data_IF_218510495497
#
_entry.id   IF_218510495497
#
_cell.length_a   1.000
_cell.length_b   1.000
_cell.length_c   1.000
_cell.angle_alpha   90.00
_cell.angle_beta   90.00
_cell.angle_gamma   90.00
#
_symmetry.space_group_name_H-M   'P 1'
#
loop_
_entity.id
_entity.type
_entity.pdbx_description
1 polymer ?
#
# COMPACT_ATOMS: atom_id res chain seq x y z
N UNK A 1 -6.48 -2.04 12.51
CA UNK A 1 -6.27 -1.52 11.61
C UNK A 1 -6.76 -1.72 9.80
N UNK A 2 -6.99 -0.48 9.79
CA UNK A 2 -7.85 -0.74 8.36
C UNK A 2 -6.89 0.31 7.08
N UNK A 3 -6.41 -0.34 5.91
CA UNK A 3 -5.11 0.53 5.02
C UNK A 3 -6.57 1.79 4.48
N UNK A 4 -5.86 2.90 4.36
CA UNK A 4 -6.39 3.90 3.48
C UNK A 4 -5.26 4.26 2.84
N UNK A 5 -5.34 3.50 0.95
CA UNK A 5 -4.70 4.23 0.22
C UNK A 5 -4.77 5.36 -0.48
N UNK A 6 -3.86 6.56 -0.40
CA UNK A 6 -3.97 7.48 -0.41
C UNK A 6 -2.92 8.12 -2.13
N UNK A 7 -3.45 9.08 -2.20
CA UNK A 7 -2.25 9.69 -3.75
C UNK A 7 -3.14 11.10 -3.90
N UNK A 8 -2.03 12.36 -3.81
CA UNK A 8 -2.68 13.77 -4.28
C UNK A 8 -1.89 14.04 -5.66
N UNK A 9 -2.15 15.47 -6.22
CA UNK A 9 -1.69 15.90 -6.59
C UNK A 9 -1.54 17.17 -6.27
N UNK A 10 -0.83 18.03 -6.60
CA UNK A 10 -0.11 19.35 -5.71
C UNK A 10 0.55 19.98 -6.31
N UNK A 11 0.84 21.60 -6.14
CA UNK A 11 1.50 22.56 -6.50
C UNK A 11 2.37 22.68 -5.14
N UNK A 12 3.79 22.73 -5.73
CA UNK A 12 4.74 23.20 -4.81
C UNK A 12 5.82 23.99 -5.13
N UNK A 13 6.47 25.01 -4.58
CA UNK A 13 7.70 26.10 -5.02
C UNK A 13 8.52 25.91 -4.41
N UNK A 14 9.00 24.92 -3.20
CA UNK A 14 9.59 25.02 -2.24
C UNK A 14 9.39 26.06 -0.87
N UNK A 15 7.92 26.42 -0.83
CA UNK A 15 7.33 27.42 0.16
C UNK A 15 6.44 26.62 0.40
N UNK A 16 5.42 26.65 -0.24
CA UNK A 16 3.78 26.48 -0.07
C UNK A 16 3.85 25.07 -1.05
N UNK A 17 2.20 24.57 -0.77
CA UNK A 17 2.39 23.31 -0.66
C UNK A 17 0.56 23.30 -0.91
N UNK A 18 0.25 23.12 -2.02
CA UNK A 18 -0.98 23.26 -2.62
C UNK A 18 -1.89 22.17 -3.07
N UNK A 19 -3.18 21.44 -2.31
CA UNK A 19 -3.76 20.38 -2.85
C UNK A 19 -4.66 21.00 -4.62
N UNK A 20 -4.00 20.27 -5.56
CA UNK A 20 -4.99 20.18 -6.88
C UNK A 20 -6.11 19.18 -6.71
N UNK A 21 -5.58 18.29 -6.60
CA UNK A 21 -6.40 16.61 -6.16
C UNK A 21 -6.41 15.54 -5.37
N UNK A 22 -7.17 14.89 -4.93
CA UNK A 22 -7.05 13.64 -3.97
C UNK A 22 -7.55 12.59 -4.47
N UNK A 23 -6.80 10.90 -4.16
CA UNK A 23 -7.60 10.36 -3.97
C UNK A 23 -7.62 9.34 -2.75
N UNK A 24 -8.51 8.74 -2.13
CA UNK A 24 -8.26 7.78 -1.06
C UNK A 24 -9.19 6.46 -1.41
N UNK A 25 -8.45 5.25 -0.84
CA UNK A 25 -9.50 3.67 -1.16
C UNK A 25 -9.39 3.23 0.13
N UNK A 26 -10.59 2.80 0.38
CA UNK A 26 -10.58 2.12 1.98
C UNK A 26 -10.47 0.76 1.88
N UNK A 27 -9.61 0.15 2.20
CA UNK A 27 -9.31 -1.24 2.22
C UNK A 27 -10.22 -2.70 2.46
N UNK A 28 -11.34 -2.01 3.52
CA UNK A 28 -12.09 -2.64 3.95
C UNK A 28 -13.30 -2.84 3.53
N UNK A 29 -13.88 -2.47 2.37
CA UNK A 29 -14.81 -2.26 1.29
C UNK A 29 -14.54 -1.88 0.36
N UNK A 30 -13.60 -1.54 -0.11
CA UNK A 30 -13.42 -0.97 -1.22
C UNK A 30 -13.63 0.47 -1.92
N UNK A 31 -14.19 1.03 -1.14
CA UNK A 31 -14.85 2.54 -1.25
C UNK A 31 -14.04 3.02 -1.87
N UNK A 32 -14.13 4.13 -2.77
CA UNK A 32 -12.79 5.43 -3.43
C UNK A 32 -13.66 6.34 -3.18
N UNK A 33 -12.82 7.71 -3.00
CA UNK A 33 -13.03 8.98 -3.00
C UNK A 33 -12.08 9.43 -4.00
N UNK A 34 -12.27 10.15 -4.74
CA UNK A 34 -11.94 11.05 -6.03
C UNK A 34 -12.16 12.44 -5.36
N UNK A 35 -11.34 13.47 -5.68
CA UNK A 35 -11.65 15.09 -5.17
C UNK A 35 -10.82 15.83 -5.72
N UNK A 36 -11.28 17.07 -6.67
CA UNK A 36 -10.52 18.18 -7.43
C UNK A 36 -11.04 19.22 -6.26
N UNK A 37 -9.34 19.88 -6.00
CA UNK A 37 -9.94 21.25 -5.46
C UNK A 37 -10.36 22.05 -6.14
N UNK A 38 -11.42 22.76 -6.19
CA UNK A 38 -12.07 24.24 -6.99
C UNK A 38 -11.71 25.40 -6.29
N UNK A 39 -11.31 25.36 -5.16
CA UNK A 39 -10.26 26.31 -4.47
C UNK A 39 -8.39 26.46 -4.67
N UNK A 40 -8.10 25.41 -5.83
CA UNK A 40 -6.69 25.38 -6.09
C UNK A 40 -5.93 27.10 -6.44
N UNK A 41 -5.06 27.28 -6.37
CA UNK A 41 -4.28 28.42 -6.73
C UNK A 41 -3.81 28.15 -8.57
N UNK A 42 -5.15 28.06 -9.64
CA UNK A 42 -5.02 27.82 -10.65
C UNK A 42 -3.71 28.86 -11.56
N UNK A 43 -3.52 30.19 -10.84
CA UNK A 43 -2.29 30.64 -11.27
C UNK A 43 -0.99 30.07 -11.31
N UNK A 44 -0.65 30.11 -10.31
CA UNK A 44 0.27 28.88 -9.84
C UNK A 44 0.78 28.03 -10.22
N UNK A 45 -0.48 26.91 -10.08
CA UNK A 45 -0.34 26.03 -11.36
C UNK A 45 -0.01 26.09 -13.10
N UNK A 46 -0.55 27.10 -13.06
CA UNK A 46 -0.29 27.48 -14.90
C UNK A 46 1.47 28.12 -15.02
N UNK A 47 1.85 28.43 -13.37
CA UNK A 47 3.54 28.20 -13.69
C UNK A 47 4.15 27.16 -14.03
N UNK A 48 3.52 26.09 -13.92
CA UNK A 48 4.49 24.46 -13.50
C UNK A 48 4.28 24.18 -14.78
N UNK A 49 5.54 24.47 -15.80
CA UNK A 49 5.37 23.36 -16.97
C UNK A 49 4.97 21.94 -16.72
N UNK A 50 5.39 21.14 -15.82
CA UNK A 50 5.60 19.71 -15.47
C UNK A 50 4.04 19.24 -15.51
N UNK A 51 3.55 20.36 -14.21
CA UNK A 51 1.65 20.25 -14.19
C UNK A 51 0.82 20.32 -15.24
N UNK A 52 1.46 20.99 -15.98
CA UNK A 52 -0.05 21.21 -17.22
C UNK A 52 0.30 20.75 -18.30
N UNK A 53 1.59 19.47 -18.05
CA UNK A 53 2.02 18.55 -19.21
C UNK A 53 1.55 17.35 -18.91
N UNK A 54 1.60 17.16 -17.50
CA UNK A 54 1.40 15.42 -17.10
C UNK A 54 0.27 15.43 -15.63
N UNK A 55 -0.09 16.57 -14.86
CA UNK A 55 -1.39 16.44 -14.00
C UNK A 55 -2.41 16.72 -14.57
N UNK A 56 -2.23 18.18 -15.13
CA UNK A 56 -3.67 18.76 -15.37
C UNK A 56 -4.59 17.94 -17.02
N UNK A 57 -3.91 17.68 -17.40
CA UNK A 57 -4.65 16.95 -18.77
C UNK A 57 -5.20 15.85 -18.00
N UNK A 58 -4.73 15.15 -17.16
CA UNK A 58 -5.54 13.89 -16.62
C UNK A 58 -6.71 14.11 -15.74
N UNK A 59 -6.82 15.35 -15.01
CA UNK A 59 -7.69 15.57 -13.55
C UNK A 59 -9.23 15.33 -13.83
N UNK A 60 -9.43 14.88 -14.87
CA UNK A 60 -10.92 14.53 -14.68
C UNK A 60 -10.61 12.79 -15.38
N UNK A 61 -12.05 11.74 -14.27
CA UNK A 61 -11.35 10.46 -15.04
C UNK A 61 -12.86 10.32 -16.18
N UNK A 62 -13.43 11.33 -16.08
CA UNK A 62 -14.11 11.32 -17.66
C UNK A 62 -13.90 12.20 -18.71
N UNK A 63 -13.67 11.51 -20.20
CA UNK A 63 -12.95 12.64 -20.98
C UNK A 63 -14.10 13.29 -21.63
N UNK A 64 -14.86 13.06 -21.21
CA UNK A 64 -16.66 13.20 -21.87
C UNK A 64 -16.23 15.38 -21.20
N UNK A 65 -16.23 14.83 -19.79
CA UNK A 65 -16.30 15.83 -19.20
C UNK A 65 -14.93 17.21 -19.44
N UNK A 66 -13.79 15.96 -19.41
CA UNK A 66 -12.16 16.79 -20.23
C UNK A 66 -12.66 17.96 -20.88
N UNK A 67 -13.34 16.94 -22.36
CA UNK A 67 -13.79 18.25 -23.56
C UNK A 67 -14.46 19.06 -23.12
N UNK A 68 -15.35 19.47 -22.00
CA UNK A 68 -16.16 19.98 -21.62
C UNK A 68 -15.12 21.25 -21.02
N UNK A 69 -14.08 21.08 -20.41
CA UNK A 69 -13.34 21.85 -20.10
C UNK A 69 -13.02 23.46 -21.04
N UNK A 70 -13.65 24.24 -20.51
CA UNK A 70 -13.48 25.47 -20.76
C UNK A 70 -12.25 26.34 -20.97
N UNK A 71 -11.75 26.88 -22.37
CA UNK A 71 -10.21 27.11 -22.96
C UNK A 71 -9.94 27.80 -21.92
N UNK A 72 -10.23 28.67 -21.01
CA UNK A 72 -9.04 29.53 -20.31
C UNK A 72 -9.21 28.91 -18.39
N UNK A 73 -10.24 27.28 -18.46
CA UNK A 73 -10.30 26.45 -17.29
C UNK A 73 -8.88 25.58 -17.13
N UNK A 74 -8.27 25.12 -16.10
CA UNK A 74 -8.11 24.10 -15.53
C UNK A 74 -8.90 22.48 -15.42
N UNK A 75 -9.89 22.89 -15.10
CA UNK A 75 -10.79 22.08 -14.80
C UNK A 75 -12.30 22.33 -15.05
N UNK A 76 -13.63 21.16 -15.94
CA UNK A 76 -14.65 21.26 -15.67
C UNK A 76 -15.21 22.00 -14.72
N UNK A 77 -16.18 23.03 -14.07
CA UNK A 77 -16.99 23.55 -12.69
C UNK A 77 -18.10 21.87 -12.44
N UNK A 78 -18.30 21.68 -14.00
CA UNK A 78 -19.62 20.86 -13.58
C UNK A 78 -19.29 18.91 -13.52
N UNK A 79 -18.02 19.11 -13.45
CA UNK A 79 -17.23 17.74 -12.76
C UNK A 79 -18.00 17.48 -11.56
N UNK A 80 -18.65 16.14 -11.25
CA UNK A 80 -19.16 16.05 -9.25
C UNK A 80 -17.93 15.92 -8.79
N UNK A 81 -16.81 15.51 -9.31
CA UNK A 81 -15.47 15.50 -8.74
C UNK A 81 -15.00 16.84 -8.11
N UNK A 82 -15.19 17.95 -8.03
CA UNK A 82 -15.15 19.26 -8.05
C UNK A 82 -15.59 19.79 -7.07
N UNK A 83 -14.82 19.91 -6.32
CA UNK A 83 -15.40 20.82 -4.76
C UNK A 83 -14.62 21.95 -3.88
N UNK A 84 -15.10 22.44 -2.90
CA UNK A 84 -14.44 23.43 -2.12
C UNK A 84 -13.57 22.86 -1.38
N UNK A 85 -12.43 23.14 -0.72
CA UNK A 85 -11.54 22.92 0.59
C UNK A 85 -12.39 22.35 1.34
N UNK A 86 -13.28 23.13 1.83
CA UNK A 86 -14.19 22.72 3.40
C UNK A 86 -14.86 21.34 2.48
N UNK A 87 -15.63 21.62 1.67
CA UNK A 87 -16.04 20.25 1.37
C UNK A 87 -15.13 18.80 1.19
N UNK A 88 -14.23 19.13 0.80
CA UNK A 88 -13.13 18.30 0.43
C UNK A 88 -13.07 17.61 2.40
N UNK A 89 -12.43 18.93 3.10
CA UNK A 89 -12.15 18.03 4.22
C UNK A 89 -13.09 17.50 5.07
N UNK A 90 -14.57 17.67 4.71
CA UNK A 90 -15.51 17.05 4.98
C UNK A 90 -15.74 15.83 4.50
N UNK A 91 -15.69 15.66 2.82
CA UNK A 91 -15.57 14.24 2.56
C UNK A 91 -14.45 13.25 3.09
N UNK A 92 -13.31 13.80 3.22
CA UNK A 92 -11.94 13.31 3.85
C UNK A 92 -12.21 12.50 4.91
N UNK A 93 -12.62 13.68 5.89
CA UNK A 93 -12.76 13.22 7.62
C UNK A 93 -14.11 12.18 7.16
N UNK A 94 -15.16 12.39 6.92
CA UNK A 94 -15.85 11.11 7.22
C UNK A 94 -15.73 9.58 6.15
N UNK A 95 -14.97 10.19 5.39
CA UNK A 95 -14.46 8.97 4.78
C UNK A 95 -13.48 8.08 5.63
N UNK A 96 -12.67 9.03 5.98
CA UNK A 96 -11.55 8.00 6.74
C UNK A 96 -12.30 7.41 8.04
N UNK A 97 -13.43 8.33 9.14
CA UNK A 97 -14.03 7.67 10.00
C UNK A 97 -14.80 6.51 10.01
N UNK A 98 -15.31 6.08 8.88
CA UNK A 98 -16.13 5.03 8.15
C UNK A 98 -14.91 3.80 8.57
N UNK A 99 -13.27 4.11 8.46
CA UNK A 99 -12.35 3.08 8.35
C UNK A 99 -12.05 2.36 10.09
N UNK A 100 -12.56 1.47 10.23
CA UNK A 100 -11.43 1.08 11.96
C UNK A 100 -10.22 1.40 12.06
N UNK A 101 -9.51 1.99 12.97
CA UNK A 101 -8.39 1.80 13.05
C UNK A 101 -7.66 2.57 11.53
N UNK A 102 -8.00 3.74 11.07
CA UNK A 102 -7.35 4.13 9.99
C UNK A 102 -5.74 4.54 9.83
N UNK A 103 -5.05 4.11 8.70
CA UNK A 103 -3.85 3.90 8.64
C UNK A 103 -3.42 4.60 7.05
N UNK A 104 -3.14 5.64 7.11
CA UNK A 104 -3.21 6.16 6.19
C UNK A 104 -2.03 5.05 5.01
N UNK A 105 -1.67 4.76 3.55
CA UNK A 105 -0.86 4.25 3.03
C UNK A 105 -0.33 4.49 1.35
N UNK A 106 0.81 4.74 1.67
CA UNK A 106 0.85 5.33 -0.24
C UNK A 106 2.39 5.43 -0.96
N UNK A 107 2.52 5.12 -1.91
CA UNK A 107 3.95 4.86 -2.62
C UNK A 107 4.51 6.28 -2.64
N UNK A 108 5.23 6.91 -1.79
CA UNK A 108 6.34 8.20 -1.78
C UNK A 108 5.31 8.71 -1.37
N UNK A 109 4.81 8.43 -0.22
CA UNK A 109 3.00 9.48 0.88
C UNK A 109 3.91 10.29 1.50
N UNK A 110 4.54 10.76 1.80
CA UNK A 110 5.25 11.87 2.72
C UNK A 110 4.26 13.28 2.50
N UNK A 111 4.31 13.85 1.19
CA UNK A 111 3.43 15.28 1.03
C UNK A 111 2.10 14.71 0.94
N UNK A 112 1.68 13.73 0.59
CA UNK A 112 0.04 13.63 0.81
C UNK A 112 -0.25 13.12 2.07
N UNK A 113 0.68 12.77 3.37
CA UNK A 113 0.41 12.88 4.25
C UNK A 113 0.31 14.29 5.18
N UNK A 114 1.03 15.24 4.54
CA UNK A 114 0.90 16.56 4.98
C UNK A 114 -0.31 17.21 4.86
N UNK A 115 -0.82 17.07 3.08
CA UNK A 115 -1.62 17.88 2.58
C UNK A 115 -2.87 17.00 3.16
N UNK A 116 -3.22 15.97 3.60
CA UNK A 116 -4.60 15.09 4.15
C UNK A 116 -4.51 16.16 5.25
N UNK A 117 -3.42 16.49 6.09
CA UNK A 117 -3.46 16.74 7.48
C UNK A 117 -4.19 18.18 7.55
N UNK A 118 -3.36 19.01 6.47
CA UNK A 118 -3.57 20.26 6.05
C UNK A 118 -5.06 20.76 5.67
N UNK A 119 -5.98 19.81 5.34
CA UNK A 119 -7.41 20.09 4.95
C UNK A 119 -8.11 20.32 6.92
N UNK A 120 -7.53 20.30 7.65
CA UNK A 120 -8.17 20.62 8.83
C UNK A 120 -7.55 21.27 9.30
N UNK A 121 -6.12 22.07 8.84
CA UNK A 121 -5.79 23.45 9.49
C UNK A 121 -4.23 23.07 9.80
N UNK A 122 -4.70 23.35 11.65
CA UNK A 122 -2.51 22.90 11.85
C UNK A 122 -2.84 21.83 12.64
N UNK A 123 -1.94 20.97 12.89
CA UNK A 123 -1.97 19.46 13.85
C UNK A 123 -2.53 20.08 15.04
N UNK A 124 -2.44 21.03 15.62
CA UNK A 124 -3.46 21.06 17.01
C UNK A 124 -5.17 21.07 16.72
N UNK A 125 -5.48 21.26 15.37
CA UNK A 125 -6.83 20.94 15.15
C UNK A 125 -7.23 20.26 14.41
N UNK A 126 -6.44 19.32 14.22
CA UNK A 126 -6.98 17.64 13.52
C UNK A 126 -7.72 17.20 14.21
N UNK A 127 -9.16 16.31 13.30
CA UNK A 127 -10.03 15.98 14.33
C UNK A 127 -8.91 14.28 14.46
N UNK A 128 -9.24 13.94 15.67
CA UNK A 128 -8.91 12.58 16.11
C UNK A 128 -8.73 11.09 15.41
N UNK A 129 -9.63 11.09 14.65
CA UNK A 129 -9.82 9.93 13.99
C UNK A 129 -8.80 10.40 12.64
N UNK A 130 -8.34 11.59 12.21
CA UNK A 130 -7.39 11.62 11.22
C UNK A 130 -5.98 10.95 11.19
N UNK A 131 -5.66 10.04 11.00
CA UNK A 131 -3.94 9.47 10.81
C UNK A 131 -2.90 10.74 10.82
N UNK A 132 -2.15 10.95 11.58
CA UNK A 132 -0.92 11.46 11.84
C UNK A 132 0.19 11.27 11.01
N UNK A 133 0.43 9.98 10.21
CA UNK A 133 1.71 9.34 9.76
C UNK A 133 0.88 8.64 8.83
N UNK A 134 1.41 8.45 7.45
CA UNK A 134 1.16 7.11 6.79
C UNK A 134 2.31 6.24 6.42
N UNK A 135 1.66 5.21 6.04
CA UNK A 135 2.68 3.94 5.85
C UNK A 135 3.31 4.38 4.60
N UNK A 136 4.63 3.67 4.35
CA UNK A 136 5.55 4.21 3.09
C UNK A 136 5.55 2.71 2.09
N UNK A 137 5.23 2.68 1.05
CA UNK A 137 4.70 1.28 0.33
C UNK A 137 6.45 1.59 -0.67
N UNK A 138 6.74 2.54 -0.68
CA UNK A 138 8.66 2.22 -1.47
C UNK A 138 9.61 2.03 -0.14
N UNK A 139 9.05 2.15 1.28
CA UNK A 139 10.04 1.66 1.85
C UNK A 139 10.05 -0.06 2.58
N UNK A 140 8.80 0.08 2.31
CA UNK A 140 8.28 -2.19 2.36
C UNK A 140 9.13 -2.60 1.30
N UNK A 141 8.56 -2.08 -0.37
CA UNK A 141 9.45 -2.55 -1.49
C UNK A 141 10.89 -2.41 -1.20
N UNK A 142 11.80 -1.46 -0.62
CA UNK A 142 13.18 -1.79 -0.53
C UNK A 142 12.99 -2.60 0.61
N UNK A 143 12.65 -2.52 2.04
CA UNK A 143 13.01 -3.95 2.81
C UNK A 143 12.67 -5.31 2.55
N UNK A 144 11.49 -5.41 1.60
CA UNK A 144 11.52 -6.37 1.24
C UNK A 144 12.43 -7.07 -0.32
N UNK A 145 13.77 -6.12 -0.45
CA UNK A 145 14.84 -6.61 -1.24
C UNK A 145 14.19 -6.35 -3.04
N UNK A 146 13.11 -5.04 -3.07
CA UNK A 146 12.75 -4.63 -4.43
C UNK A 146 12.17 -5.46 -5.35
N UNK A 147 11.26 -6.20 -5.07
CA UNK A 147 10.69 -7.22 -6.07
C UNK A 147 10.01 -6.36 -6.92
N UNK A 148 10.13 -7.50 -8.37
CA UNK A 148 9.44 -6.58 -9.52
C UNK A 148 7.94 -6.52 -9.07
N UNK A 149 7.56 -5.01 -9.25
CA UNK A 149 6.12 -4.36 -8.83
C UNK A 149 5.49 -4.54 -10.43
N UNK A 150 4.21 -4.78 -9.94
CA UNK A 150 3.05 -4.66 -10.96
C UNK A 150 3.27 -3.62 -12.28
N UNK A 151 3.23 -3.50 -13.53
CA UNK A 151 3.81 -3.02 -14.52
C UNK A 151 2.62 -1.79 -14.16
N UNK A 152 3.38 -0.35 -14.04
CA UNK A 152 2.44 0.93 -13.90
C UNK A 152 1.50 0.95 -15.49
N UNK A 153 0.29 1.74 -14.99
CA UNK A 153 -0.40 2.54 -16.41
C UNK A 153 -0.25 3.05 -17.22
N UNK A 154 0.07 2.98 -18.64
CA UNK A 154 0.42 4.50 -19.22
C UNK A 154 -0.01 5.44 -18.47
N UNK A 155 1.25 6.64 -18.49
CA UNK A 155 1.69 7.78 -17.81
C UNK A 155 0.29 8.82 -17.53
N UNK A 156 -0.21 8.25 -16.47
CA UNK A 156 -0.96 9.28 -15.76
C UNK A 156 -1.20 9.28 -14.19
N UNK A 157 -0.66 10.85 -14.26
CA UNK A 157 -0.21 11.38 -13.18
C UNK A 157 -1.54 11.13 -11.58
N UNK A 158 -3.11 11.00 -12.53
CA UNK A 158 -4.40 11.41 -11.58
C UNK A 158 -4.28 10.59 -10.76
N UNK A 159 -4.21 10.95 -9.31
CA UNK A 159 -4.42 10.80 -8.11
C UNK A 159 -5.06 9.07 -7.90
N UNK A 160 -6.46 9.53 -8.35
CA UNK A 160 -7.37 8.13 -8.37
C UNK A 160 -6.45 6.65 -8.89
N UNK A 161 -5.86 7.16 -9.64
CA UNK A 161 -5.21 5.78 -10.76
C UNK A 161 -3.97 5.46 -10.00
N UNK A 162 -3.01 6.75 -9.27
CA UNK A 162 -2.05 6.41 -8.70
C UNK A 162 -2.55 5.37 -7.34
N UNK A 163 -3.81 6.35 -6.20
CA UNK A 163 -3.91 5.72 -5.13
C UNK A 163 -4.44 3.50 -5.85
N UNK A 164 -4.76 3.58 -6.70
CA UNK A 164 -4.90 2.05 -6.77
C UNK A 164 -3.79 1.38 -7.18
N UNK A 165 -2.78 2.05 -7.78
CA UNK A 165 -1.71 1.32 -8.12
C UNK A 165 -1.05 1.39 -6.52
N UNK A 166 -0.89 2.05 -5.81
CA UNK A 166 -0.46 2.00 -4.48
C UNK A 166 -0.45 0.90 -3.59
N UNK A 167 -2.27 0.70 -3.75
CA UNK A 167 -2.86 -0.89 -3.27
C UNK A 167 -2.36 -2.06 -3.75
N UNK A 168 -2.25 -2.02 -5.40
CA UNK A 168 -1.66 -3.28 -5.71
C UNK A 168 -0.40 -3.48 -5.37
N UNK A 169 0.60 -2.48 -5.08
CA UNK A 169 2.12 -2.58 -5.00
C UNK A 169 1.63 -3.15 -3.41
N UNK A 170 0.90 -2.65 -2.61
CA UNK A 170 1.20 -3.34 -1.03
C UNK A 170 0.78 -4.26 -0.90
N UNK A 171 -0.72 -4.64 -1.80
CA UNK A 171 -0.99 -6.25 -2.19
C UNK A 171 0.29 -7.40 -2.30
N UNK A 172 0.51 -6.83 -3.21
CA UNK A 172 1.78 -7.63 -3.94
C UNK A 172 3.38 -7.61 -2.62
N UNK A 173 3.30 -6.81 -1.80
CA UNK A 173 3.82 -6.57 -1.02
C UNK A 173 4.01 -7.23 0.09
N UNK A 174 2.86 -7.36 0.79
CA UNK A 174 2.35 -8.25 1.96
C UNK A 174 2.30 -9.79 1.31
N UNK A 175 1.97 -9.86 0.06
CA UNK A 175 2.30 -11.78 -0.17
C UNK A 175 3.75 -12.56 -0.49
N UNK A 176 4.13 -11.16 -0.61
CA UNK A 176 5.88 -11.05 -0.61
C UNK A 176 6.61 -11.62 0.82
N UNK A 177 6.06 -10.75 1.59
CA UNK A 177 6.12 -11.10 3.26
C UNK A 177 5.87 -12.31 3.65
N UNK A 178 4.48 -12.75 4.02
CA UNK A 178 3.83 -13.60 3.97
C UNK A 178 4.88 -14.85 3.40
N UNK A 179 5.41 -15.02 2.06
CA UNK A 179 5.96 -16.01 1.80
C UNK A 179 7.56 -15.79 2.10
N UNK A 180 8.37 -14.99 2.31
CA UNK A 180 9.31 -15.13 3.50
C UNK A 180 9.26 -15.00 4.76
N UNK A 181 7.95 -15.35 5.47
CA UNK A 181 7.65 -15.65 6.97
C UNK A 181 7.88 -17.06 7.05
N UNK A 182 7.38 -17.84 5.58
CA UNK A 182 6.69 -19.07 5.71
C UNK A 182 8.31 -19.48 5.53
N UNK A 183 8.86 -19.03 4.51
CA UNK A 183 10.54 -19.57 4.15
C UNK A 183 11.03 -20.19 5.17
N UNK A 184 11.31 -18.66 5.92
CA UNK A 184 11.93 -18.47 7.34
C UNK A 184 11.53 -19.76 8.31
N UNK A 185 10.01 -19.63 8.44
CA UNK A 185 9.71 -20.73 9.69
C UNK A 185 9.96 -21.93 9.16
N UNK A 186 9.67 -22.78 7.98
CA UNK A 186 10.12 -23.77 7.58
C UNK A 186 11.39 -23.71 7.66
N UNK A 187 12.73 -23.08 7.48
CA UNK A 187 14.23 -23.04 7.72
C UNK A 187 14.07 -23.21 9.12
N UNK A 188 13.70 -22.06 9.84
CA UNK A 188 14.16 -22.63 11.45
C UNK A 188 13.45 -24.20 11.88
N UNK A 189 12.26 -24.63 11.01
CA UNK A 189 11.93 -25.81 12.19
C UNK A 189 12.63 -26.68 10.85
N UNK A 190 13.34 -26.96 10.23
CA UNK A 190 14.40 -27.72 9.65
C UNK A 190 15.54 -27.37 10.11
N UNK A 191 16.04 -26.49 10.79
CA UNK A 191 17.64 -26.49 11.31
C UNK A 191 17.31 -26.77 13.09
N UNK A 192 15.98 -27.04 13.58
CA UNK A 192 15.39 -27.46 15.01
C UNK A 192 15.71 -28.96 14.69
N UNK A 193 14.92 -29.44 14.01
CA UNK A 193 14.75 -31.24 13.42
C UNK A 193 16.19 -31.47 13.30
N UNK A 194 16.67 -31.02 12.51
CA UNK A 194 18.15 -30.90 12.45
C UNK A 194 19.33 -31.29 13.92
N UNK A 195 19.09 -30.42 14.35
CA UNK A 195 19.62 -30.19 16.21
C UNK A 195 19.45 -31.64 16.80
N UNK A 196 18.20 -32.12 16.50
CA UNK A 196 17.32 -32.42 17.32
C UNK A 196 17.90 -34.18 16.83
N UNK A 197 17.63 -34.52 15.03
CA UNK A 197 18.87 -35.76 15.19
C UNK A 197 20.04 -35.60 15.20
N UNK A 198 20.97 -34.30 15.06
CA UNK A 198 22.39 -34.48 15.65
C UNK A 198 22.50 -34.77 17.49
N UNK A 199 21.89 -34.40 17.59
CA UNK A 199 21.61 -34.73 19.35
C UNK A 199 21.47 -35.81 19.72
N UNK A 200 20.24 -36.77 19.26
CA UNK A 200 19.73 -38.12 19.27
C UNK A 200 21.60 -38.74 18.73
N UNK A 201 22.14 -38.64 17.38
CA UNK A 201 22.95 -39.72 17.22
C UNK A 201 24.28 -39.28 18.14
N UNK A 202 24.47 -37.86 18.68
CA UNK A 202 25.53 -37.58 19.78
C UNK A 202 25.45 -38.70 21.06
N UNK A 203 24.18 -38.74 21.80
CA UNK A 203 23.97 -39.64 22.12
C UNK A 203 24.50 -41.08 22.38
N UNK A 204 23.62 -41.32 21.47
CA UNK A 204 24.13 -42.98 21.04
C UNK A 204 25.91 -42.91 20.94
N UNK A 205 26.54 -42.35 20.67
CA UNK A 205 28.09 -42.20 20.49
C UNK A 205 28.87 -42.03 21.36
N UNK A 206 28.33 -41.54 22.55
CA UNK A 206 28.98 -41.88 23.80
C UNK A 206 28.09 -43.06 24.16
N UNK A 207 27.20 -43.46 24.64
CA UNK A 207 26.63 -44.91 24.81
C UNK A 207 27.78 -45.89 24.83
N UNK A 208 28.02 -46.04 23.61
CA UNK A 208 28.94 -47.27 22.87
C UNK A 208 28.03 -48.11 22.30
N UNK A 209 26.26 -47.73 22.11
CA UNK A 209 25.59 -48.67 21.19
C UNK A 209 25.55 -48.00 19.63
N UNK A 210 25.26 -49.21 18.99
CA UNK A 210 25.00 -49.22 17.38
C UNK A 210 23.86 -48.79 17.07
N UNK A 211 23.79 -47.71 16.10
CA UNK A 211 22.58 -46.91 15.65
C UNK A 211 22.23 -47.98 14.82
N UNK A 212 20.78 -48.17 15.16
CA UNK A 212 20.27 -49.14 14.36
C UNK A 212 19.16 -48.58 13.64
N UNK A 213 19.64 -48.73 12.00
CA UNK A 213 19.02 -47.80 10.83
C UNK A 213 17.10 -47.61 10.87
N UNK A 214 16.43 -48.73 11.47
CA UNK A 214 15.13 -48.32 11.69
C UNK A 214 14.57 -47.55 12.68
N UNK A 215 14.98 -47.43 13.80
CA UNK A 215 15.19 -46.48 14.72
C UNK A 215 15.74 -45.16 14.87
N UNK A 216 16.23 -44.90 13.70
CA UNK A 216 17.21 -43.27 12.84
C UNK A 216 16.24 -43.29 12.35
N UNK A 217 15.45 -44.34 10.71
CA UNK A 217 14.35 -43.78 10.57
C UNK A 217 13.24 -43.51 11.01
N UNK A 218 12.70 -44.24 11.84
CA UNK A 218 11.06 -43.83 12.54
C UNK A 218 11.36 -42.04 13.12
N UNK A 219 12.76 -42.20 14.07
CA UNK A 219 12.94 -40.95 14.53
C UNK A 219 12.99 -39.38 13.64
N UNK A 220 13.57 -39.67 12.75
CA UNK A 220 13.29 -39.09 11.44
C UNK A 220 12.20 -38.80 11.32
N UNK A 221 11.57 -39.79 10.61
CA UNK A 221 9.80 -40.19 10.34
C UNK A 221 8.88 -39.55 11.37
N UNK A 222 9.36 -39.57 12.60
CA UNK A 222 8.56 -38.51 13.70
C UNK A 222 8.40 -37.20 13.37
N UNK A 223 10.23 -36.89 13.05
CA UNK A 223 10.83 -34.85 12.77
C UNK A 223 10.07 -35.01 11.17
N UNK A 224 9.78 -35.14 10.43
CA UNK A 224 8.89 -35.30 9.14
C UNK A 224 8.65 -33.56 9.09
N UNK A 225 9.12 -33.05 8.58
CA UNK A 225 8.65 -31.55 7.54
C UNK A 225 8.24 -31.25 6.35
N UNK A 226 7.23 -31.63 5.83
CA UNK A 226 7.34 -31.35 4.12
C UNK A 226 6.70 -30.06 4.22
N UNK A 227 7.99 -29.17 3.86
CA UNK A 227 7.93 -27.84 3.46
C UNK A 227 7.33 -28.03 1.81
N UNK A 228 7.29 -28.84 1.33
CA UNK A 228 6.70 -28.50 -0.22
C UNK A 228 4.89 -28.96 0.20
N UNK A 229 4.77 -29.36 1.22
CA UNK A 229 3.33 -29.17 1.48
C UNK A 229 2.88 -28.21 2.03
N UNK A 230 3.25 -27.68 3.01
CA UNK A 230 3.13 -25.83 3.48
C UNK A 230 3.14 -25.41 2.77
N UNK A 231 3.96 -25.11 1.83
CA UNK A 231 4.20 -24.04 0.66
C UNK A 231 3.44 -24.20 -0.17
N UNK A 232 2.84 -25.42 -0.85
CA UNK A 232 1.16 -25.89 -1.59
C UNK A 232 0.03 -25.57 -0.83
N UNK A 233 0.04 -26.03 0.62
CA UNK A 233 -1.70 -25.55 1.05
C UNK A 233 -1.63 -24.18 1.12
N UNK A 234 -0.12 -23.15 1.05
CA UNK A 234 -0.46 -22.08 1.41
C UNK A 234 -0.61 -21.19 0.22
N UNK A 235 -0.15 -21.64 -1.16
CA UNK A 235 -0.29 -21.18 -2.38
C UNK A 235 -1.97 -21.49 -2.83
N UNK A 236 -2.35 -22.11 -2.61
CA UNK A 236 -3.98 -22.88 -2.24
C UNK A 236 -4.59 -22.10 -1.38
N UNK A 237 -4.20 -21.51 -0.55
CA UNK A 237 -4.94 -21.15 0.25
C UNK A 237 -5.36 -19.46 0.14
N UNK A 238 -4.25 -19.16 -0.58
CA UNK A 238 -3.87 -17.29 -0.75
C UNK A 238 -4.31 -17.27 -2.53
N UNK A 239 -4.57 -18.34 -3.22
CA UNK A 239 -6.10 -18.11 -4.53
C UNK A 239 -7.08 -18.11 -4.11
N UNK A 240 -7.30 -18.49 -3.20
CA UNK A 240 -8.77 -18.74 -2.53
C UNK A 240 -9.42 -17.13 -1.98
N UNK A 241 -9.00 -16.37 -1.67
CA UNK A 241 -8.51 -15.32 -0.91
C UNK A 241 -8.41 -14.15 -2.51
N UNK A 242 -8.09 -14.42 -3.50
CA UNK A 242 -7.45 -13.54 -4.70
C UNK A 242 -8.75 -13.38 -5.38
N UNK A 243 -10.19 -14.45 -5.61
CA UNK A 243 -10.93 -14.51 -6.31
C UNK A 243 -12.53 -13.90 -5.66
#
# INVERSE_FOLDING_TARGET
MSRIYVSTQFFEDGERLDLISLALIRESDDAELYRINADMDQKAVRTSDWLMDNAIPDLHLDETIREGVPRDALFNPADPAVHGVKDIAKHVGDFIAEAPEPVLTGLWASYDSVLIGRLFGSIDHRPEHIPVWARETKADHQRLGSPALPPERPKSANALHNARHARRTAQLLDACDDRRTLEAITYARYETGMREICGYIKQFGEDGTAIQPDALLNFIGRVEFDATSELRNWSRAMAERSA
#
